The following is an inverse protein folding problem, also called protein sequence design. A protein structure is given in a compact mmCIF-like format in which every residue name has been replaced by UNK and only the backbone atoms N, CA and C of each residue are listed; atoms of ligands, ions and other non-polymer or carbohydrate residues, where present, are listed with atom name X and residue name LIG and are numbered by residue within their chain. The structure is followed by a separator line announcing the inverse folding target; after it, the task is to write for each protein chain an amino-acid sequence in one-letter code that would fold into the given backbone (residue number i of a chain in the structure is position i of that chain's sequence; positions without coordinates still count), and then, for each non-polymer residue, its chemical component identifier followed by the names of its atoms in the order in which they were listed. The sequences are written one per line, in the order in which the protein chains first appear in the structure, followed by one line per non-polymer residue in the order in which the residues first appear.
data_IF_703206010227
#
_entry.id   IF_703206010227
#
_cell.length_a   1.000
_cell.length_b   1.000
_cell.length_c   1.000
_cell.angle_alpha   90.00
_cell.angle_beta   90.00
_cell.angle_gamma   90.00
#
_symmetry.space_group_name_H-M   'P 1'
#
loop_
_entity.id
_entity.type
_entity.pdbx_description
1 polymer ?
#
# COMPACT_ATOMS: atom_id res chain seq x y z
N UNK A 1 -28.71 29.15 -5.46
CA UNK A 1 -27.81 29.50 -6.67
C UNK A 1 -28.52 30.89 -7.45
N UNK A 2 -27.27 31.84 -7.60
CA UNK A 2 -27.11 32.79 -7.89
C UNK A 2 -27.67 32.38 -9.41
N UNK A 3 -28.79 33.05 -9.75
CA UNK A 3 -29.14 33.48 -11.36
C UNK A 3 -28.61 34.04 -11.74
N UNK A 4 -27.34 33.55 -12.90
CA UNK A 4 -26.43 34.28 -13.24
C UNK A 4 -27.25 34.76 -14.63
N UNK A 5 -27.89 36.02 -14.85
CA UNK A 5 -28.93 36.23 -15.85
C UNK A 5 -27.97 36.37 -16.78
N UNK A 6 -27.91 35.90 -17.43
CA UNK A 6 -27.29 36.04 -19.41
C UNK A 6 -27.61 37.01 -19.50
N UNK A 7 -26.24 37.97 -20.25
CA UNK A 7 -26.55 39.38 -21.00
C UNK A 7 -26.33 39.40 -22.18
N UNK A 8 -26.19 39.43 -23.35
CA UNK A 8 -25.79 39.68 -25.04
C UNK A 8 -25.16 40.51 -24.86
N UNK A 9 -24.48 41.14 -26.02
CA UNK A 9 -23.21 41.98 -26.06
C UNK A 9 -23.79 43.38 -26.04
N UNK A 10 -25.36 43.38 -26.48
CA UNK A 10 -25.89 44.73 -25.80
C UNK A 10 -25.95 44.64 -24.68
N UNK A 11 -26.31 44.08 -23.65
CA UNK A 11 -26.47 44.25 -22.24
C UNK A 11 -28.12 43.52 -21.53
N UNK A 12 -28.57 43.50 -22.97
CA UNK A 12 -29.62 42.59 -22.47
C UNK A 12 -30.28 41.66 -22.15
N UNK A 13 -31.36 41.29 -21.21
CA UNK A 13 -31.35 39.59 -20.75
C UNK A 13 -32.09 39.02 -21.61
N UNK A 14 -30.91 38.14 -21.98
CA UNK A 14 -31.41 36.59 -23.10
C UNK A 14 -31.60 36.02 -22.48
N UNK A 15 -33.00 34.61 -21.81
CA UNK A 15 -33.10 34.32 -21.50
C UNK A 15 -32.50 32.88 -22.21
N UNK A 16 -32.58 33.19 -23.45
CA UNK A 16 -32.46 31.77 -24.73
C UNK A 16 -31.26 31.46 -24.73
N UNK A 17 -30.03 32.59 -24.49
CA UNK A 17 -28.51 31.93 -25.06
C UNK A 17 -28.51 31.56 -23.35
N UNK A 18 -28.88 32.03 -22.17
CA UNK A 18 -28.70 31.41 -20.95
C UNK A 18 -28.81 30.13 -21.07
N UNK A 19 -30.09 29.59 -21.40
CA UNK A 19 -30.73 28.63 -21.64
C UNK A 19 -29.80 27.28 -21.85
N UNK A 20 -29.62 27.86 -23.21
CA UNK A 20 -28.60 27.19 -24.09
C UNK A 20 -27.08 26.61 -23.50
N UNK A 21 -26.39 27.75 -22.86
CA UNK A 21 -25.41 27.69 -22.10
C UNK A 21 -25.75 26.49 -21.13
N UNK A 22 -26.68 26.65 -20.13
CA UNK A 22 -26.31 25.94 -19.11
C UNK A 22 -27.47 24.55 -19.44
N UNK A 23 -27.59 24.45 -20.39
CA UNK A 23 -28.19 22.92 -21.17
C UNK A 23 -26.72 22.36 -21.83
N UNK A 24 -25.65 23.26 -22.05
CA UNK A 24 -23.90 23.15 -22.92
C UNK A 24 -23.39 22.27 -21.63
N UNK A 25 -23.21 23.16 -20.55
CA UNK A 25 -22.92 22.65 -19.30
C UNK A 25 -23.00 21.90 -18.25
N UNK A 26 -24.20 21.39 -18.61
CA UNK A 26 -25.30 20.40 -17.37
C UNK A 26 -24.55 18.80 -18.80
N UNK A 27 -24.83 19.00 -20.51
CA UNK A 27 -24.38 18.32 -21.08
C UNK A 27 -22.44 17.22 -20.71
N UNK A 28 -21.58 19.00 -20.89
CA UNK A 28 -20.12 18.19 -20.73
C UNK A 28 -19.93 17.72 -19.09
N UNK A 29 -20.94 18.45 -18.27
CA UNK A 29 -20.21 17.69 -16.75
C UNK A 29 -21.18 16.50 -16.79
N UNK A 30 -22.23 15.87 -17.19
CA UNK A 30 -22.70 14.89 -17.49
C UNK A 30 -21.68 13.51 -18.52
N UNK A 31 -21.50 13.97 -19.01
CA UNK A 31 -20.09 13.28 -20.12
C UNK A 31 -18.91 13.41 -19.47
N UNK A 32 -18.52 14.06 -19.01
CA UNK A 32 -16.91 14.05 -18.05
C UNK A 32 -17.64 13.03 -16.84
N UNK A 33 -18.70 13.20 -16.33
CA UNK A 33 -19.04 12.01 -15.27
C UNK A 33 -19.04 11.08 -15.36
N UNK A 34 -19.82 10.59 -16.66
CA UNK A 34 -19.93 9.28 -17.28
C UNK A 34 -18.40 8.44 -17.97
N UNK A 35 -17.83 9.68 -18.52
CA UNK A 35 -16.21 9.30 -18.59
C UNK A 35 -15.05 8.37 -17.23
N UNK A 36 -15.36 9.76 -16.55
CA UNK A 36 -14.76 9.16 -15.38
C UNK A 36 -15.58 8.01 -14.57
N UNK A 37 -16.51 7.64 -14.74
CA UNK A 37 -17.41 6.45 -14.10
C UNK A 37 -16.88 4.99 -15.00
N UNK A 38 -16.81 5.31 -16.34
CA UNK A 38 -15.91 4.31 -17.09
C UNK A 38 -14.90 4.13 -16.99
N UNK A 39 -13.88 5.12 -16.98
CA UNK A 39 -12.50 4.82 -16.55
C UNK A 39 -12.40 3.93 -15.44
N UNK A 40 -13.41 4.39 -14.48
CA UNK A 40 -12.86 3.45 -12.85
C UNK A 40 -13.58 2.46 -13.23
N UNK A 41 -14.65 2.15 -13.63
CA UNK A 41 -15.09 0.89 -13.84
C UNK A 41 -14.24 -0.29 -14.58
N UNK A 42 -13.25 0.42 -16.08
CA UNK A 42 -12.10 -0.22 -16.60
C UNK A 42 -11.10 -0.59 -15.50
N UNK A 43 -10.60 0.20 -14.49
CA UNK A 43 -9.82 0.14 -13.55
C UNK A 43 -10.08 -1.02 -12.57
N UNK A 44 -10.63 -0.89 -11.73
CA UNK A 44 -11.65 -1.81 -11.49
C UNK A 44 -11.69 -3.62 -12.18
N UNK A 45 -12.22 -3.72 -12.71
CA UNK A 45 -12.33 -4.54 -13.60
C UNK A 45 -10.99 -5.54 -13.77
N UNK A 46 -9.97 -4.75 -13.85
CA UNK A 46 -8.50 -4.98 -14.42
C UNK A 46 -7.52 -5.33 -13.04
N UNK A 47 -7.95 -4.32 -12.31
CA UNK A 47 -7.79 -4.97 -10.78
C UNK A 47 -7.82 -6.22 -10.27
N UNK A 48 -9.25 -6.28 -10.59
CA UNK A 48 -10.07 -7.47 -9.90
C UNK A 48 -9.83 -8.99 -10.75
N UNK A 49 -9.20 -8.73 -11.48
CA UNK A 49 -8.49 -9.54 -12.75
C UNK A 49 -7.15 -10.21 -12.90
N UNK A 50 -6.71 -8.98 -11.89
CA UNK A 50 -5.23 -9.38 -11.94
C UNK A 50 -5.36 -10.75 -10.77
N UNK A 51 -4.58 -11.78 -10.71
CA UNK A 51 -3.99 -12.42 -9.74
C UNK A 51 -2.51 -11.50 -9.11
N UNK A 52 -2.65 -11.25 -8.04
CA UNK A 52 -1.83 -10.71 -6.91
C UNK A 52 -1.02 -11.61 -5.79
N UNK A 53 0.05 -12.01 -5.58
CA UNK A 53 0.37 -12.68 -4.70
C UNK A 53 0.75 -12.35 -3.07
N UNK A 54 0.50 -13.22 -2.49
CA UNK A 54 0.39 -11.99 -0.87
C UNK A 54 1.98 -11.92 -0.12
N UNK A 55 2.53 -11.27 0.22
CA UNK A 55 3.96 -11.19 0.53
C UNK A 55 3.88 -10.69 2.32
N UNK A 56 4.67 -11.08 2.82
CA UNK A 56 5.16 -10.99 4.12
C UNK A 56 6.10 -10.05 4.18
N UNK A 57 5.84 -8.56 4.82
CA UNK A 57 6.60 -7.58 4.85
C UNK A 57 7.50 -7.75 6.56
N UNK A 58 9.17 -8.03 6.23
CA UNK A 58 9.49 -8.18 7.62
C UNK A 58 10.95 -7.05 7.48
N UNK A 59 10.48 -5.96 8.71
CA UNK A 59 11.00 -5.25 8.24
C UNK A 59 11.36 -4.84 10.00
N UNK A 60 12.22 -3.89 10.63
CA UNK A 60 12.76 -3.36 11.77
C UNK A 60 11.19 -3.03 12.19
N UNK A 61 10.74 -2.70 13.49
CA UNK A 61 9.81 -2.07 14.46
C UNK A 61 10.35 -1.48 14.89
N UNK A 62 10.90 -1.94 16.28
CA UNK A 62 11.76 -1.50 17.59
C UNK A 62 12.72 -0.41 17.13
N UNK A 63 12.91 0.14 18.37
CA UNK A 63 14.02 1.43 18.23
C UNK A 63 13.66 3.01 17.88
N UNK A 64 13.74 3.21 16.70
CA UNK A 64 13.32 4.60 15.95
C UNK A 64 11.64 3.91 15.72
N UNK A 65 10.99 3.90 16.33
CA UNK A 65 9.29 3.37 15.51
C UNK A 65 8.86 4.33 14.83
N UNK A 66 8.86 5.58 14.79
CA UNK A 66 8.76 6.25 13.79
C UNK A 66 9.01 6.69 12.18
N UNK A 67 10.56 6.10 12.30
CA UNK A 67 10.86 6.29 11.45
C UNK A 67 10.81 4.70 10.75
N UNK A 68 11.15 3.74 11.30
CA UNK A 68 10.56 2.57 11.11
C UNK A 68 9.39 2.22 10.82
N UNK A 69 8.05 3.11 10.96
CA UNK A 69 6.57 2.65 10.36
C UNK A 69 6.83 3.26 9.37
N UNK A 70 7.55 4.56 8.96
CA UNK A 70 7.88 5.40 7.51
C UNK A 70 8.64 4.42 6.59
N UNK A 71 9.61 3.93 6.88
CA UNK A 71 9.90 2.81 6.05
C UNK A 71 9.20 2.10 5.52
N UNK A 72 8.39 0.98 6.89
CA UNK A 72 7.52 -0.09 6.93
C UNK A 72 6.76 0.26 5.02
N UNK A 73 5.98 1.47 5.79
CA UNK A 73 4.82 1.77 5.05
C UNK A 73 5.22 1.93 3.41
N UNK A 74 7.09 2.57 3.38
CA UNK A 74 7.46 2.95 2.22
C UNK A 74 7.53 0.87 1.32
N UNK A 75 8.23 0.12 1.87
CA UNK A 75 8.33 -1.25 1.85
C UNK A 75 7.08 -2.03 0.86
N UNK A 76 5.68 -1.78 2.04
CA UNK A 76 4.63 -2.33 1.25
C UNK A 76 3.82 -1.17 -0.01
N UNK A 77 4.01 0.23 0.10
CA UNK A 77 4.04 0.99 -1.32
C UNK A 77 4.73 0.17 -2.53
N UNK A 78 6.32 -0.29 -2.37
CA UNK A 78 7.55 -0.83 -3.42
C UNK A 78 6.39 -1.94 -3.96
N UNK A 79 6.20 -3.20 -3.12
CA UNK A 79 5.44 -4.19 -3.07
C UNK A 79 3.73 -4.16 -4.05
N UNK A 80 3.16 -3.18 -3.36
CA UNK A 80 1.97 -2.78 -4.32
C UNK A 80 2.29 -2.51 -5.78
N UNK A 81 3.64 -1.46 -5.71
CA UNK A 81 3.78 -1.43 -7.14
C UNK A 81 4.54 -2.06 -8.22
N UNK A 82 5.05 -3.15 -7.34
CA UNK A 82 5.27 -4.17 -8.06
C UNK A 82 4.34 -5.61 -7.98
N UNK A 83 3.08 -5.28 -7.86
CA UNK A 83 1.70 -6.20 -7.90
C UNK A 83 1.65 -7.34 -7.37
N UNK A 84 2.09 -7.03 -6.06
CA UNK A 84 2.00 -7.99 -5.03
C UNK A 84 1.00 -7.39 -3.75
N UNK A 85 0.52 -8.12 -2.87
CA UNK A 85 -0.56 -7.97 -1.73
C UNK A 85 0.48 -7.95 -0.52
N UNK A 86 1.21 -6.56 0.06
CA UNK A 86 1.89 -6.49 1.33
C UNK A 86 1.01 -7.01 2.23
N UNK A 87 2.07 -7.61 3.43
CA UNK A 87 0.96 -7.20 4.90
C UNK A 87 2.45 -6.83 5.50
N UNK A 88 2.17 -6.33 6.97
CA UNK A 88 3.33 -6.15 7.75
C UNK A 88 2.62 -5.87 9.09
N UNK A 89 2.96 -6.97 9.57
CA UNK A 89 1.93 -7.55 11.10
C UNK A 89 2.11 -6.26 11.93
N UNK A 90 3.51 -5.40 12.05
CA UNK A 90 3.88 -4.76 12.64
C UNK A 90 3.44 -3.32 12.56
N UNK A 91 2.98 -3.22 11.43
CA UNK A 91 1.75 -1.71 10.91
C UNK A 91 0.49 -1.88 11.45
N UNK A 92 0.00 -3.04 11.67
CA UNK A 92 -1.09 -3.15 12.72
C UNK A 92 -1.92 -3.52 13.91
N UNK A 93 -0.43 -4.63 14.29
CA UNK A 93 -1.47 -5.05 15.48
C UNK A 93 -0.89 -4.15 16.40
N UNK A 94 0.67 -3.17 16.20
CA UNK A 94 0.32 -2.06 17.38
C UNK A 94 -0.35 -1.18 17.67
N UNK A 95 -1.36 -0.78 16.37
CA UNK A 95 -2.46 -0.10 16.60
C UNK A 95 -3.84 -0.32 17.68
N UNK A 96 -3.97 -1.49 18.11
CA UNK A 96 -4.65 -2.17 18.84
C UNK A 96 -4.64 -3.17 19.94
N UNK A 97 -3.23 -3.22 20.01
CA UNK A 97 -2.01 -4.17 20.76
C UNK A 97 -1.22 -3.68 21.22
N UNK A 98 -0.98 -3.40 22.68
CA UNK A 98 0.38 -3.06 23.50
C UNK A 98 1.57 -3.63 23.42
N UNK A 99 2.79 -3.65 22.83
CA UNK A 99 3.60 -4.79 22.56
C UNK A 99 4.30 -4.63 24.09
N UNK A 100 4.25 -3.43 25.10
CA UNK A 100 4.60 -3.31 26.53
C UNK A 100 4.24 -4.51 27.45
N UNK A 101 2.79 -5.16 26.93
CA UNK A 101 2.16 -5.90 27.80
C UNK A 101 2.81 -7.24 27.37
N UNK A 102 3.49 -8.37 28.01
CA UNK A 102 3.81 -9.76 26.96
C UNK A 102 2.76 -10.42 26.81
N UNK A 103 1.59 -10.76 27.47
CA UNK A 103 0.65 -11.19 26.74
C UNK A 103 -0.02 -10.72 25.21
N UNK A 104 -0.24 -9.43 25.45
CA UNK A 104 -0.93 -8.90 24.28
C UNK A 104 0.34 -8.97 22.90
N UNK A 105 1.97 -8.80 23.42
CA UNK A 105 3.04 -8.50 22.50
C UNK A 105 2.96 -10.28 22.02
N UNK A 106 2.79 -11.62 22.84
CA UNK A 106 2.63 -12.49 22.11
C UNK A 106 1.60 -13.07 21.62
N UNK A 107 -0.04 -12.27 21.55
CA UNK A 107 -1.42 -12.64 20.84
C UNK A 107 -0.24 -11.83 19.22
N UNK A 108 0.28 -10.72 19.55
CA UNK A 108 0.20 -10.12 18.42
C UNK A 108 1.43 -10.87 17.63
N UNK A 109 2.56 -11.13 18.04
CA UNK A 109 3.41 -12.28 17.00
C UNK A 109 2.92 -13.59 16.86
N UNK A 110 1.87 -14.05 17.56
CA UNK A 110 0.80 -15.20 16.96
C UNK A 110 0.48 -14.61 16.12
N UNK A 111 -0.89 -13.67 15.77
CA UNK A 111 -1.38 -13.56 14.82
C UNK A 111 -0.53 -12.60 13.49
N UNK A 112 1.04 -12.16 13.46
CA UNK A 112 1.60 -12.60 12.57
C UNK A 112 1.85 -13.56 12.10
N UNK A 113 2.56 -14.43 12.81
CA UNK A 113 2.66 -15.67 12.46
C UNK A 113 1.59 -16.68 11.63
N UNK A 114 0.34 -16.36 11.64
CA UNK A 114 -1.27 -17.21 11.24
C UNK A 114 -1.22 -16.31 9.48
N UNK A 115 -1.13 -14.88 9.84
CA UNK A 115 -1.12 -14.19 8.40
C UNK A 115 0.36 -14.55 7.67
N UNK A 116 1.14 -14.85 8.17
CA UNK A 116 2.82 -15.23 7.52
C UNK A 116 2.00 -16.55 6.78
N UNK A 117 1.31 -17.49 7.27
CA UNK A 117 1.12 -18.46 6.40
C UNK A 117 0.02 -18.35 5.45
N UNK A 118 -0.72 -17.48 5.02
CA UNK A 118 -1.20 -17.24 3.90
C UNK A 118 -0.44 -16.39 3.12
N UNK A 119 0.99 -15.86 3.21
CA UNK A 119 1.39 -15.23 2.39
C UNK A 119 2.44 -16.91 1.44
N UNK A 120 2.76 -16.05 0.05
CA UNK A 120 3.15 -16.67 -0.56
C UNK A 120 5.30 -16.77 -0.89
N UNK A 121 5.28 -15.18 -0.24
CA UNK A 121 7.19 -14.95 0.10
C UNK A 121 6.69 -14.19 1.10
N UNK A 122 8.49 -14.07 1.45
CA UNK A 122 8.68 -13.38 2.78
C UNK A 122 9.87 -12.49 2.55
N UNK A 123 9.68 -10.88 2.58
CA UNK A 123 10.51 -9.63 2.00
C UNK A 123 10.99 -9.51 2.86
N UNK A 124 12.46 -9.43 3.39
CA UNK A 124 13.03 -8.86 4.29
C UNK A 124 13.85 -7.84 4.22
N UNK A 125 13.68 -6.57 4.69
CA UNK A 125 14.17 -5.55 4.48
C UNK A 125 15.53 -4.82 5.69
N UNK A 126 16.25 -4.24 4.35
CA UNK A 126 17.43 -3.82 5.22
C UNK A 126 18.50 -5.47 6.21
N UNK A 127 19.84 -5.16 6.78
CA UNK A 127 20.90 -5.51 6.77
C UNK A 127 20.72 -6.25 7.80
N UNK A 128 20.37 -5.94 9.10
CA UNK A 128 20.58 -6.21 10.43
C UNK A 128 18.59 -6.22 11.15
N UNK A 129 19.32 -7.60 11.50
CA UNK A 129 17.76 -8.45 12.28
C UNK A 129 17.41 -7.74 13.52
N UNK A 130 16.31 -6.93 14.06
CA UNK A 130 16.07 -7.30 15.51
C UNK A 130 15.41 -8.36 16.01
N UNK A 131 15.64 -8.68 17.25
CA UNK A 131 14.52 -10.08 17.79
C UNK A 131 13.29 -10.65 17.15
N UNK A 132 12.68 -9.35 16.53
CA UNK A 132 11.63 -10.13 16.02
C UNK A 132 11.49 -10.33 14.69
N UNK A 133 12.62 -9.79 13.49
CA UNK A 133 12.46 -10.03 12.31
C UNK A 133 13.89 -11.65 12.20
N UNK A 134 14.40 -11.77 13.51
CA UNK A 134 15.36 -12.91 13.10
C UNK A 134 14.08 -13.82 13.54
N UNK A 135 13.18 -13.98 14.65
CA UNK A 135 12.20 -14.84 14.74
C UNK A 135 11.05 -15.20 13.48
N UNK A 136 10.80 -14.23 12.64
CA UNK A 136 10.24 -13.56 11.32
C UNK A 136 11.12 -15.13 10.41
N UNK A 137 12.40 -14.34 10.40
CA UNK A 137 13.47 -15.32 9.65
C UNK A 137 13.40 -16.38 9.61
N UNK A 138 13.82 -17.00 11.14
CA UNK A 138 13.68 -18.42 11.43
C UNK A 138 12.56 -19.46 10.98
N UNK A 139 11.50 -18.58 11.38
CA UNK A 139 10.21 -18.75 10.77
C UNK A 139 10.23 -19.31 9.46
N UNK A 140 10.30 -18.77 8.55
CA UNK A 140 10.65 -18.17 7.23
C UNK A 140 10.71 -19.38 6.34
N UNK A 141 12.59 -19.45 6.74
CA UNK A 141 13.57 -21.17 6.80
C UNK A 141 12.56 -22.11 7.23
N UNK A 142 12.60 -22.19 8.27
CA UNK A 142 11.74 -23.74 9.06
C UNK A 142 10.40 -24.26 8.26
N UNK A 143 9.68 -23.21 7.60
CA UNK A 143 8.51 -23.26 6.96
C UNK A 143 8.67 -23.76 5.32
N UNK A 144 10.07 -23.25 4.98
CA UNK A 144 9.98 -23.20 3.77
C UNK A 144 9.85 -21.85 2.51
N UNK A 145 9.17 -21.01 3.44
CA UNK A 145 8.95 -19.82 2.60
C UNK A 145 9.89 -19.48 1.40
N UNK A 146 9.89 -19.09 0.59
CA UNK A 146 10.38 -17.99 -0.58
C UNK A 146 11.03 -16.67 0.10
N UNK A 147 11.94 -17.05 0.41
CA UNK A 147 12.41 -15.42 1.45
C UNK A 147 13.37 -14.60 0.33
N UNK A 148 13.14 -13.20 0.18
CA UNK A 148 13.98 -12.10 -0.78
C UNK A 148 14.28 -11.30 -0.06
N UNK A 149 15.66 -10.71 0.30
CA UNK A 149 16.19 -9.60 0.81
C UNK A 149 16.08 -8.22 -0.30
N UNK A 150 16.03 -6.98 0.72
CA UNK A 150 15.98 -5.84 -0.23
C UNK A 150 16.59 -5.22 0.54
N UNK A 151 17.85 -4.31 0.40
CA UNK A 151 18.19 -2.99 0.60
C UNK A 151 16.93 -1.98 1.72
N UNK A 152 17.32 -1.39 2.33
CA UNK A 152 16.41 -0.26 2.86
C UNK A 152 15.43 0.52 1.19
N UNK A 153 16.69 1.07 1.14
CA UNK A 153 16.58 1.29 -0.79
C UNK A 153 15.36 0.77 -1.37
N UNK A 154 14.80 -0.69 -1.60
CA UNK A 154 14.16 -1.14 -2.04
C UNK A 154 14.77 -2.08 -3.32
N UNK A 155 16.01 -2.36 -2.86
CA UNK A 155 16.32 -2.86 -4.07
C UNK A 155 16.82 -4.26 -3.88
N UNK A 156 17.02 -5.49 -4.68
CA UNK A 156 16.50 -6.47 -4.14
C UNK A 156 17.96 -6.96 -4.60
N UNK A 157 18.53 -8.33 -3.22
CA UNK A 157 20.09 -8.37 -3.33
C UNK A 157 19.68 -9.75 -3.88
N UNK A 158 20.87 -10.33 -4.55
CA UNK A 158 20.56 -11.77 -5.34
C UNK A 158 21.88 -12.36 -4.79
N UNK A 159 22.12 -13.11 -3.62
CA UNK A 159 23.49 -13.60 -3.19
C UNK A 159 23.11 -14.29 -1.51
N UNK A 160 23.55 -15.74 -1.29
CA UNK A 160 24.15 -16.28 -0.51
C UNK A 160 25.78 -15.90 -0.70
N UNK A 161 25.93 -15.07 0.52
CA UNK A 161 27.39 -14.76 0.65
C UNK A 161 27.66 -13.76 1.36
N UNK A 162 28.53 -14.47 2.29
CA UNK A 162 30.00 -14.13 3.55
C UNK A 162 30.75 -12.61 3.34
N UNK A 163 29.43 -11.64 4.55
CA UNK A 163 30.24 -10.62 4.69
C UNK A 163 30.77 -9.93 4.42
N UNK A 164 30.21 -8.76 3.02
CA UNK A 164 30.15 -7.58 2.60
C UNK A 164 29.58 -6.53 2.59
N UNK A 165 29.32 -5.54 3.61
CA UNK A 165 28.30 -4.86 4.20
C UNK A 165 27.35 -4.16 2.92
N UNK A 166 25.90 -4.88 3.87
CA UNK A 166 24.29 -4.79 3.74
C UNK A 166 24.07 -5.99 2.67
N UNK A 167 24.45 -7.40 2.61
CA UNK A 167 24.15 -8.60 2.40
C UNK A 167 23.72 -9.56 3.27
N UNK A 168 22.89 -9.85 3.67
CA UNK A 168 22.80 -10.92 4.73
C UNK A 168 23.46 -12.04 4.95
N UNK A 169 24.20 -12.26 5.91
CA UNK A 169 24.66 -13.26 6.98
C UNK A 169 23.81 -14.78 6.88
#
# INVERSE_FOLDING_TARGET
MPNNIYRNSEGYYDPTAGAALAKCDRKEKSDRRKAIRKSNAKARKQAASEYRSIVYICSRYAGDIANNVIAAQRYCRFAVDSGYIPFAAHLLFPLFLNDAIPAERMLGLSFGNIFMDKCDEVWIFGSEYSAGMQAEYDRAVKKGYRIRYFTTDCREVTGHGNGGGDGPI
#
